data_IF_294185355106
#
_entry.id   IF_294185355106
#
_cell.length_a   1.000
_cell.length_b   1.000
_cell.length_c   1.000
_cell.angle_alpha   90.00
_cell.angle_beta   90.00
_cell.angle_gamma   90.00
#
_symmetry.space_group_name_H-M   'P 1'
#
loop_
_entity.id
_entity.type
_entity.pdbx_description
1 polymer ?
#
# COMPACT_ATOMS: atom_id res chain seq x y z
N UNK A 1 -35.00 -46.31 12.18
CA UNK A 1 -34.37 -45.31 12.65
C UNK A 1 -34.74 -44.22 13.39
N UNK A 2 -34.08 -44.33 14.86
CA UNK A 2 -34.58 -43.71 15.83
C UNK A 2 -34.51 -41.75 15.98
N UNK A 3 -35.35 -41.54 15.03
CA UNK A 3 -34.88 -39.42 15.18
C UNK A 3 -35.30 -39.17 16.52
N UNK A 4 -34.21 -38.76 17.43
CA UNK A 4 -34.45 -38.34 18.84
C UNK A 4 -34.10 -36.83 18.24
N UNK A 5 -35.30 -35.99 18.18
CA UNK A 5 -35.24 -34.55 18.22
C UNK A 5 -34.42 -33.87 19.00
N UNK A 6 -34.50 -32.39 19.03
CA UNK A 6 -33.68 -31.64 19.58
C UNK A 6 -34.97 -31.32 20.47
N UNK A 7 -34.61 -31.34 22.47
CA UNK A 7 -35.83 -30.25 23.14
C UNK A 7 -35.21 -28.97 23.50
N UNK A 8 -36.08 -28.29 23.19
CA UNK A 8 -36.41 -27.05 23.29
C UNK A 8 -35.10 -26.28 24.37
N UNK A 9 -35.46 -27.09 25.62
CA UNK A 9 -34.46 -26.76 26.82
C UNK A 9 -32.59 -26.96 26.09
N UNK A 10 -32.13 -27.70 25.51
CA UNK A 10 -31.04 -27.75 24.90
C UNK A 10 -30.66 -27.13 23.87
N UNK A 11 -31.55 -26.54 22.89
CA UNK A 11 -31.14 -25.34 22.32
C UNK A 11 -31.50 -24.07 22.77
N UNK A 12 -31.64 -23.85 24.07
CA UNK A 12 -31.82 -22.63 24.76
C UNK A 12 -30.65 -22.53 25.36
N UNK A 13 -30.02 -23.62 26.19
CA UNK A 13 -28.66 -23.48 27.17
C UNK A 13 -27.35 -23.66 25.86
N UNK A 14 -27.50 -23.86 24.62
CA UNK A 14 -26.69 -23.15 23.41
C UNK A 14 -26.64 -22.19 23.63
N UNK A 15 -27.84 -21.40 23.11
CA UNK A 15 -27.47 -20.17 22.60
C UNK A 15 -27.06 -19.25 23.86
N UNK A 16 -27.83 -19.39 25.36
CA UNK A 16 -26.83 -19.21 26.38
C UNK A 16 -25.42 -19.26 26.88
N UNK A 17 -24.70 -20.31 26.33
CA UNK A 17 -23.27 -20.68 26.39
C UNK A 17 -22.51 -19.83 25.16
N UNK A 18 -23.25 -19.74 23.58
CA UNK A 18 -22.77 -18.92 22.92
C UNK A 18 -22.49 -17.91 23.18
N UNK A 19 -23.41 -17.10 23.79
CA UNK A 19 -23.30 -15.62 24.18
C UNK A 19 -23.01 -15.27 24.83
N UNK A 20 -22.81 -16.36 26.20
CA UNK A 20 -21.70 -15.83 27.46
C UNK A 20 -20.09 -16.11 26.56
N UNK A 21 -19.71 -16.69 25.78
CA UNK A 21 -18.39 -16.59 24.82
C UNK A 21 -18.36 -15.46 24.06
N UNK A 22 -19.74 -15.34 23.48
CA UNK A 22 -19.17 -13.94 22.50
C UNK A 22 -18.80 -12.97 23.52
N UNK A 23 -19.47 -12.28 24.51
CA UNK A 23 -18.96 -11.51 25.07
C UNK A 23 -17.48 -10.99 25.85
N UNK A 24 -16.86 -12.36 26.22
CA UNK A 24 -15.28 -12.18 26.01
C UNK A 24 -14.89 -12.56 25.02
N UNK A 25 -14.57 -12.94 24.06
CA UNK A 25 -14.14 -12.86 22.34
C UNK A 25 -14.22 -11.66 21.57
N UNK A 26 -15.02 -11.15 21.66
CA UNK A 26 -15.79 -9.90 20.91
C UNK A 26 -14.46 -8.72 20.58
N UNK A 27 -14.16 -8.63 21.94
CA UNK A 27 -13.46 -7.23 22.40
C UNK A 27 -12.04 -7.32 21.83
N UNK A 28 -11.30 -8.82 22.05
CA UNK A 28 -10.08 -9.42 22.05
C UNK A 28 -10.20 -9.56 20.07
N UNK A 29 -11.08 -9.95 19.16
CA UNK A 29 -11.03 -9.91 18.10
C UNK A 29 -10.94 -8.58 17.57
N UNK A 30 -11.68 -7.48 17.94
CA UNK A 30 -11.39 -6.27 17.48
C UNK A 30 -10.43 -5.49 17.89
N UNK A 31 -9.03 -5.82 18.46
CA UNK A 31 -8.13 -5.31 18.49
C UNK A 31 -7.16 -6.21 17.57
N UNK A 32 -6.94 -7.50 17.55
CA UNK A 32 -6.20 -8.16 16.72
C UNK A 32 -6.61 -7.44 15.13
N UNK A 33 -7.62 -7.09 14.97
CA UNK A 33 -8.14 -7.15 13.27
C UNK A 33 -7.76 -5.54 13.25
N UNK A 34 -7.96 -4.71 14.53
CA UNK A 34 -6.62 -3.52 14.21
C UNK A 34 -5.44 -3.21 13.95
N UNK A 35 -4.98 -4.29 15.03
CA UNK A 35 -3.87 -4.69 14.64
C UNK A 35 -3.33 -5.06 13.47
N UNK A 36 -4.00 -6.07 12.52
CA UNK A 36 -3.47 -6.15 11.29
C UNK A 36 -3.57 -5.37 10.63
N UNK A 37 -4.58 -4.51 10.24
CA UNK A 37 -4.86 -3.43 9.51
C UNK A 37 -3.57 -2.38 9.81
N UNK A 38 -3.38 -2.12 10.51
CA UNK A 38 -2.14 -1.79 10.77
C UNK A 38 -0.74 -2.12 10.56
N UNK A 39 -0.73 -2.80 10.56
CA UNK A 39 0.60 -3.96 10.45
C UNK A 39 0.68 -3.46 8.43
N UNK A 40 -0.97 -4.46 7.97
CA UNK A 40 -0.89 -4.41 6.87
C UNK A 40 -0.88 -2.89 5.58
N UNK A 41 -0.95 -2.10 6.56
CA UNK A 41 -0.79 -0.50 6.01
C UNK A 41 0.71 0.15 6.28
N UNK A 42 1.27 -0.46 7.17
CA UNK A 42 2.89 -0.30 7.04
C UNK A 42 3.67 -1.12 6.56
N UNK A 43 3.31 -2.51 5.90
CA UNK A 43 3.80 -2.97 5.06
C UNK A 43 3.55 -2.38 3.61
N UNK A 44 2.09 -1.66 3.43
CA UNK A 44 1.83 -1.12 2.02
C UNK A 44 3.10 0.08 2.20
N UNK A 45 3.01 0.87 3.26
CA UNK A 45 3.68 2.10 2.82
C UNK A 45 4.88 1.59 2.58
N UNK A 46 5.81 0.50 3.07
CA UNK A 46 7.17 0.43 3.27
C UNK A 46 7.15 -0.90 1.73
N UNK A 47 6.67 -1.14 0.89
CA UNK A 47 6.27 -1.55 -0.04
C UNK A 47 6.18 -0.61 -1.33
N UNK A 48 5.51 0.45 -0.85
CA UNK A 48 5.60 1.76 -1.77
C UNK A 48 6.75 1.96 -1.97
N UNK A 49 7.66 2.72 -0.83
CA UNK A 49 9.25 3.03 -0.95
C UNK A 49 10.17 2.21 -2.16
N UNK A 50 10.12 1.07 -1.48
CA UNK A 50 10.55 -0.10 -2.65
C UNK A 50 10.63 -0.01 -3.92
N UNK A 51 9.33 0.03 -4.59
CA UNK A 51 8.56 0.68 -5.16
C UNK A 51 9.06 1.59 -6.28
N UNK A 52 9.13 2.84 -4.90
CA UNK A 52 9.31 4.37 -5.82
C UNK A 52 10.84 3.99 -5.85
N UNK A 53 11.86 3.48 -5.68
CA UNK A 53 13.35 2.88 -5.61
C UNK A 53 13.45 2.49 -7.02
N UNK A 54 12.90 1.13 -7.10
CA UNK A 54 12.65 0.46 -8.40
C UNK A 54 12.36 1.63 -9.77
N UNK A 55 11.04 2.23 -9.77
CA UNK A 55 10.52 3.54 -10.46
C UNK A 55 11.42 4.60 -11.00
N UNK A 56 12.14 5.44 -9.57
CA UNK A 56 13.11 5.93 -9.70
C UNK A 56 13.96 5.58 -10.87
N UNK A 57 14.88 4.18 -10.42
CA UNK A 57 15.45 3.76 -11.61
C UNK A 57 15.52 3.26 -12.59
N UNK A 58 14.17 2.96 -12.42
CA UNK A 58 13.59 2.45 -14.33
C UNK A 58 13.52 3.89 -15.07
N UNK A 59 13.24 5.21 -14.22
CA UNK A 59 13.07 6.37 -15.16
C UNK A 59 14.54 6.98 -15.73
N UNK A 60 15.14 6.70 -14.91
CA UNK A 60 16.66 7.41 -15.05
C UNK A 60 17.57 6.25 -15.88
N UNK A 61 17.36 5.34 -15.55
CA UNK A 61 18.04 4.02 -17.23
C UNK A 61 17.00 3.00 -17.64
N UNK A 62 16.20 3.21 -17.39
CA UNK A 62 15.25 2.11 -18.19
C UNK A 62 14.00 2.74 -19.09
N UNK A 63 13.18 2.12 -18.89
CA UNK A 63 12.42 1.98 -20.67
C UNK A 63 11.24 3.16 -19.75
N UNK A 64 11.31 3.81 -19.06
CA UNK A 64 9.94 4.11 -18.29
C UNK A 64 9.48 5.36 -18.80
N UNK A 65 10.48 5.75 -18.90
CA UNK A 65 10.41 7.62 -19.73
C UNK A 65 9.68 7.26 -21.49
N UNK A 66 9.87 6.13 -21.64
CA UNK A 66 8.76 6.19 -23.00
C UNK A 66 7.12 6.18 -23.35
N UNK A 67 6.76 7.32 -23.18
CA UNK A 67 5.13 7.40 -23.03
C UNK A 67 4.71 6.98 -24.36
N UNK A 68 5.18 6.00 -25.06
CA UNK A 68 4.52 4.93 -26.31
C UNK A 68 3.99 3.81 -25.54
N UNK A 69 4.95 3.35 -24.61
CA UNK A 69 5.00 2.26 -23.84
C UNK A 69 3.81 2.23 -22.97
N UNK A 70 4.19 3.50 -21.92
CA UNK A 70 3.78 3.33 -20.78
C UNK A 70 2.42 4.51 -20.32
N UNK A 71 2.19 5.20 -21.46
CA UNK A 71 1.35 6.20 -21.26
C UNK A 71 1.39 6.99 -20.55
N UNK A 72 0.09 7.65 -20.00
CA UNK A 72 0.15 8.02 -18.73
C UNK A 72 0.96 8.17 -17.29
N UNK A 73 1.01 6.73 -17.48
CA UNK A 73 1.90 5.95 -16.50
C UNK A 73 3.56 6.17 -16.59
N UNK A 74 3.88 7.41 -17.44
CA UNK A 74 5.16 7.26 -18.21
C UNK A 74 5.91 8.56 -17.03
N UNK A 75 7.41 8.02 -16.98
CA UNK A 75 7.48 9.43 -16.09
C UNK A 75 7.80 10.83 -16.15
N UNK A 76 7.48 11.13 -15.18
CA UNK A 76 7.39 12.70 -15.42
C UNK A 76 8.67 13.48 -13.97
N UNK A 77 9.93 13.80 -14.87
CA UNK A 77 10.95 14.36 -14.06
C UNK A 77 10.77 15.51 -14.24
N UNK A 78 10.62 16.26 -13.16
CA UNK A 78 10.59 18.02 -12.47
C UNK A 78 11.99 18.28 -12.01
N UNK A 79 13.05 18.76 -12.40
CA UNK A 79 14.46 18.98 -11.94
C UNK A 79 14.66 17.56 -10.95
N UNK A 80 14.72 17.47 -9.75
CA UNK A 80 15.32 16.55 -9.09
C UNK A 80 13.89 15.67 -8.04
N UNK A 81 12.75 16.14 -8.58
CA UNK A 81 11.60 15.10 -7.88
C UNK A 81 10.90 14.90 -9.36
N UNK A 82 10.32 13.75 -9.27
CA UNK A 82 9.63 12.86 -9.70
C UNK A 82 8.41 12.54 -8.80
N UNK A 83 7.44 12.78 -9.70
CA UNK A 83 6.30 12.62 -8.96
C UNK A 83 4.97 11.82 -9.73
N UNK A 84 4.77 11.11 -9.09
CA UNK A 84 3.55 9.80 -9.28
C UNK A 84 2.82 9.09 -8.63
N UNK A 85 2.05 7.77 -9.28
CA UNK A 85 0.59 7.91 -8.07
C UNK A 85 0.78 6.77 -7.45
N UNK A 86 0.46 5.89 -6.16
CA UNK A 86 0.13 4.54 -6.09
C UNK A 86 -0.24 3.63 -7.08
N UNK A 87 -1.76 3.81 -7.95
CA UNK A 87 -1.93 3.62 -9.17
C UNK A 87 -1.02 3.42 -10.18
N UNK A 88 -0.29 4.54 -10.24
CA UNK A 88 0.71 4.43 -11.28
C UNK A 88 1.60 3.22 -11.33
N UNK A 89 2.01 3.11 -9.93
CA UNK A 89 3.16 2.14 -9.08
C UNK A 89 2.75 0.63 -9.56
N UNK A 90 1.72 1.11 -9.39
CA UNK A 90 0.79 -0.86 -9.20
C UNK A 90 0.41 -1.07 -10.64
N UNK A 91 -0.13 -0.07 -11.39
CA UNK A 91 -0.01 -0.46 -13.39
C UNK A 91 1.42 -1.15 -13.84
N UNK A 92 2.66 -0.24 -13.36
CA UNK A 92 3.76 -0.34 -13.94
C UNK A 92 4.16 -1.68 -13.60
N UNK A 93 3.57 -2.35 -12.12
CA UNK A 93 3.82 -3.68 -11.92
C UNK A 93 5.14 -3.40 -10.59
N UNK A 94 5.88 -2.03 -10.39
CA UNK A 94 6.49 -2.35 -9.17
C UNK A 94 6.04 -2.29 -7.91
N UNK A 95 5.12 -1.67 -7.57
CA UNK A 95 4.20 -2.38 -6.09
C UNK A 95 3.11 -3.08 -6.88
N UNK A 96 3.23 -4.61 -6.02
CA UNK A 96 2.35 -5.55 -6.13
C UNK A 96 1.31 -5.36 -5.40
N UNK A 97 0.31 -5.40 -6.40
CA UNK A 97 -1.23 -5.48 -5.53
C UNK A 97 -2.02 -6.17 -6.31
N UNK A 98 -3.07 -7.08 -5.91
CA UNK A 98 -3.85 -7.86 -6.20
C UNK A 98 -5.83 -7.22 -6.53
N UNK A 99 -5.40 -6.56 -6.24
CA UNK A 99 -6.99 -5.67 -6.34
C UNK A 99 -7.00 -5.21 -7.90
N UNK A 100 -8.05 -5.54 -8.32
CA UNK A 100 -8.16 -4.40 -9.67
C UNK A 100 -9.46 -3.92 -9.69
N UNK A 101 -9.06 -2.91 -10.74
CA UNK A 101 -10.96 -1.75 -10.79
C UNK A 101 -11.90 -2.74 -11.07
N UNK A 102 -13.48 -2.78 -10.72
CA UNK A 102 -14.11 -3.46 -10.82
C UNK A 102 -14.59 -3.31 -12.20
N UNK A 103 -14.46 -2.10 -13.06
CA UNK A 103 -15.15 -1.51 -14.24
C UNK A 103 -13.88 -1.74 -15.50
N UNK A 104 -12.65 -2.02 -14.96
CA UNK A 104 -11.70 -2.67 -15.90
C UNK A 104 -10.75 -3.08 -15.10
N UNK A 105 -10.70 -4.34 -15.61
CA UNK A 105 -9.76 -5.82 -15.29
C UNK A 105 -8.40 -5.96 -15.54
N UNK A 106 -8.06 -5.14 -16.44
CA UNK A 106 -6.63 -4.59 -16.79
C UNK A 106 -6.00 -3.56 -15.83
N UNK A 107 -6.67 -3.05 -15.35
CA UNK A 107 -6.37 -1.49 -14.40
C UNK A 107 -6.23 -2.19 -12.46
N UNK A 108 -5.13 -1.83 -12.10
CA UNK A 108 -4.55 -2.64 -10.82
C UNK A 108 -4.98 -1.41 -10.04
N UNK A 109 -5.73 -1.64 -8.63
CA UNK A 109 -6.13 -0.29 -7.80
C UNK A 109 -5.41 -0.78 -6.64
N UNK A 110 -4.81 0.59 -5.67
CA UNK A 110 -4.50 0.50 -4.23
C UNK A 110 -5.55 0.42 -3.83
N UNK A 111 -5.81 -0.69 -2.51
CA UNK A 111 -6.97 -0.21 -1.44
C UNK A 111 -6.26 -0.10 -0.37
N UNK A 112 -6.50 1.29 0.59
CA UNK A 112 -6.28 1.15 2.24
C UNK A 112 -6.61 -0.13 3.00
N UNK A 113 -5.68 -0.71 3.63
CA UNK A 113 -6.15 -1.39 4.36
C UNK A 113 -6.69 -1.12 5.67
N UNK A 114 -6.98 0.51 6.28
CA UNK A 114 -7.66 0.79 7.53
C UNK A 114 -8.98 0.30 6.67
N UNK A 115 -9.10 1.16 6.08
CA UNK A 115 -10.70 1.63 5.44
C UNK A 115 -11.30 0.89 4.23
N UNK A 116 -10.28 0.51 3.36
CA UNK A 116 -11.15 -0.26 2.23
C UNK A 116 -11.09 0.54 1.46
N UNK A 117 -10.97 2.11 1.73
CA UNK A 117 -10.93 2.95 0.05
C UNK A 117 -9.70 2.97 -0.61
N UNK A 118 -10.25 3.06 -2.08
CA UNK A 118 -8.82 3.33 -3.49
C UNK A 118 -8.31 4.62 -2.95
N UNK A 119 -7.17 4.11 -3.10
CA UNK A 119 -6.23 5.27 -2.44
C UNK A 119 -5.22 5.42 -4.09
N UNK A 120 -5.87 4.97 -5.22
CA UNK A 120 -4.66 4.81 -6.10
C UNK A 120 -4.05 6.23 -6.70
N UNK A 121 -5.17 7.13 -6.53
CA UNK A 121 -4.94 8.53 -6.87
C UNK A 121 -4.06 9.19 -6.18
N UNK A 122 -3.70 8.60 -5.06
CA UNK A 122 -2.56 9.26 -4.30
C UNK A 122 -1.67 9.31 -4.63
N UNK A 123 -0.78 10.73 -4.48
CA UNK A 123 0.65 11.00 -5.03
C UNK A 123 1.70 10.92 -4.06
N UNK A 124 2.81 9.96 -5.09
CA UNK A 124 3.87 9.66 -4.61
C UNK A 124 5.59 10.34 -4.88
N UNK A 125 5.62 11.15 -4.41
CA UNK A 125 6.50 12.35 -4.52
C UNK A 125 8.28 12.05 -4.37
N UNK A 126 8.65 11.36 -5.07
CA UNK A 126 10.35 11.30 -5.08
C UNK A 126 11.59 12.36 -5.49
N UNK A 127 12.00 12.86 -4.27
CA UNK A 127 13.16 13.76 -3.92
C UNK A 127 14.07 13.24 -4.30
N UNK A 128 15.27 13.31 -5.15
CA UNK A 128 16.08 13.08 -5.64
C UNK A 128 17.38 14.29 -4.65
N UNK A 129 18.21 13.64 -3.17
CA UNK A 129 19.44 14.65 -3.15
C UNK A 129 20.41 13.69 -3.79
N UNK A 130 21.08 14.61 -4.05
CA UNK A 130 22.71 14.27 -4.79
C UNK A 130 23.62 14.51 -3.81
N UNK A 131 24.23 14.20 -2.55
CA UNK A 131 25.69 14.16 -1.60
C UNK A 131 26.80 14.29 -2.21
N UNK A 132 27.26 15.27 -2.80
CA UNK A 132 28.88 14.68 -3.27
C UNK A 132 29.48 14.84 -2.08
N UNK A 133 29.76 13.78 -1.83
CA UNK A 133 31.04 13.41 -0.71
C UNK A 133 32.09 13.51 -1.53
N UNK A 134 33.29 14.77 -1.09
CA UNK A 134 34.93 15.11 -1.61
C UNK A 134 35.76 14.65 -0.71
N UNK A 135 35.36 13.17 -0.54
CA UNK A 135 36.78 12.74 -0.19
C UNK A 135 37.62 11.63 -1.33
N UNK A 136 38.99 12.22 -1.69
CA UNK A 136 39.94 11.65 -1.93
C UNK A 136 39.73 11.13 -3.58
N UNK A 137 39.55 12.08 -4.72
CA UNK A 137 40.27 12.09 -5.95
C UNK A 137 39.55 11.23 -6.61
N UNK A 138 38.25 10.36 -6.20
CA UNK A 138 37.20 9.66 -7.07
C UNK A 138 35.65 10.60 -6.53
N UNK A 139 35.20 11.00 -7.31
CA UNK A 139 34.15 11.87 -7.06
C UNK A 139 32.55 10.26 -6.88
N UNK A 140 32.70 10.07 -5.28
CA UNK A 140 31.17 9.07 -5.26
C UNK A 140 30.54 9.93 -4.92
N UNK A 141 29.58 10.07 -5.80
CA UNK A 141 28.27 10.57 -5.86
C UNK A 141 27.49 9.26 -5.15
N UNK A 142 27.35 9.46 -3.94
CA UNK A 142 26.07 9.10 -2.98
C UNK A 142 24.59 9.74 -3.25
N UNK A 143 23.93 8.99 -4.06
CA UNK A 143 22.41 9.04 -4.45
C UNK A 143 21.99 8.88 -2.52
N UNK A 144 20.96 10.02 -2.06
CA UNK A 144 19.91 9.87 -1.52
C UNK A 144 18.89 9.98 -1.86
N UNK A 145 17.81 8.74 -2.15
CA UNK A 145 16.65 9.16 -2.58
C UNK A 145 16.02 8.79 -1.16
N UNK A 146 14.92 10.71 -1.27
CA UNK A 146 14.35 10.81 -0.01
C UNK A 146 12.71 10.49 -0.59
N UNK A 147 12.09 9.16 -0.13
CA UNK A 147 10.86 9.28 -0.48
C UNK A 147 10.09 9.39 0.40
N UNK A 148 9.01 10.87 -0.05
CA UNK A 148 7.98 11.56 0.34
C UNK A 148 7.14 11.32 -0.33
N UNK A 149 5.96 10.21 0.94
CA UNK A 149 4.37 9.92 0.40
C UNK A 149 3.56 11.29 1.08
N UNK A 150 3.89 12.13 -0.08
CA UNK A 150 3.44 13.48 0.46
C UNK A 150 1.71 13.36 -0.55
N UNK A 151 0.93 13.74 0.34
CA UNK A 151 -0.42 13.78 -0.58
C UNK A 151 -1.52 15.08 0.10
N UNK A 152 -1.55 15.65 -1.02
CA UNK A 152 -1.89 17.00 -1.18
C UNK A 152 -3.63 16.50 -1.17
N UNK A 153 -4.26 14.96 -1.80
CA UNK A 153 -5.02 14.92 -1.52
C UNK A 153 -5.53 13.17 -1.35
N UNK A 154 -4.70 12.83 -0.49
CA UNK A 154 -4.90 11.69 0.50
C UNK A 154 -4.79 11.70 2.21
N UNK A 155 -5.70 12.42 2.65
CA UNK A 155 -5.96 12.31 4.62
C UNK A 155 -4.96 10.93 4.87
N UNK A 156 -4.67 10.19 4.53
CA UNK A 156 -4.56 8.84 4.59
C UNK A 156 -3.12 8.45 4.83
N UNK A 157 -1.89 8.80 4.31
CA UNK A 157 -0.96 8.70 4.46
C UNK A 157 -0.20 10.53 4.76
N UNK A 158 -0.28 10.30 6.18
CA UNK A 158 0.17 11.35 6.99
C UNK A 158 2.01 10.46 7.78
N UNK A 159 2.83 10.28 7.09
CA UNK A 159 4.05 9.76 7.31
C UNK A 159 5.29 10.13 6.33
N UNK A 160 5.94 10.77 6.43
CA UNK A 160 7.08 11.28 5.85
C UNK A 160 8.01 9.83 6.89
N UNK A 161 8.73 9.29 5.67
CA UNK A 161 9.73 8.39 5.83
C UNK A 161 11.22 8.94 5.34
N UNK A 162 12.01 9.43 6.76
CA UNK A 162 13.12 9.98 6.62
C UNK A 162 14.05 8.78 6.27
#
# INVERSE_FOLDING_TARGET
MNRKGFTLIELLAVIIVIALIATIVTPSVIEYVNSAKNTSYNLLIQNTISASKTYYEECEYGDLSDSSKYGSYACKINGSTITTTLGALANTGMLSVNNVDPNDKNKKIVINPKDNTDISSCDVIIKIKVEISKESKETVTNYKVTYNISSNNCSYINGSIN
#
